data_IF_234768645734
#
_entry.id   IF_234768645734
#
_cell.length_a   1.000
_cell.length_b   1.000
_cell.length_c   1.000
_cell.angle_alpha   90.00
_cell.angle_beta   90.00
_cell.angle_gamma   90.00
#
_symmetry.space_group_name_H-M   'P 1'
#
loop_
_entity.id
_entity.type
_entity.pdbx_description
1 polymer ?
#
# COMPACT_ATOMS: atom_id res chain seq x y z
N UNK A 1 -53.49 -8.25 51.61
CA UNK A 1 -52.11 -8.41 51.74
C UNK A 1 -51.08 -8.20 50.34
N UNK A 2 -51.04 -7.32 49.48
CA UNK A 2 -50.23 -8.07 48.41
C UNK A 2 -48.80 -7.82 47.89
N UNK A 3 -48.06 -8.67 48.06
CA UNK A 3 -46.39 -8.73 48.49
C UNK A 3 -46.07 -8.24 46.42
N UNK A 4 -45.06 -7.15 46.18
CA UNK A 4 -44.25 -7.09 45.37
C UNK A 4 -43.29 -7.69 44.74
N UNK A 5 -42.95 -8.64 43.58
CA UNK A 5 -41.84 -9.17 43.26
C UNK A 5 -40.87 -7.92 42.28
N UNK A 6 -39.98 -7.09 43.21
CA UNK A 6 -39.07 -6.45 42.75
C UNK A 6 -38.03 -6.89 41.18
N UNK A 7 -38.56 -7.17 40.45
CA UNK A 7 -37.93 -7.41 38.88
C UNK A 7 -36.58 -6.39 39.03
N UNK A 8 -35.30 -7.03 39.32
CA UNK A 8 -34.42 -6.15 39.10
C UNK A 8 -33.59 -5.90 37.71
N UNK A 9 -33.65 -4.95 37.46
CA UNK A 9 -33.09 -4.31 36.10
C UNK A 9 -31.64 -4.71 35.84
N UNK A 10 -30.95 -5.73 35.30
CA UNK A 10 -30.07 -6.10 34.61
C UNK A 10 -29.21 -5.10 33.65
N UNK A 11 -28.54 -4.26 34.10
CA UNK A 11 -27.65 -3.43 33.33
C UNK A 11 -26.77 -3.93 32.22
N UNK A 12 -27.58 -3.64 31.07
CA UNK A 12 -26.96 -4.38 29.86
C UNK A 12 -25.11 -3.57 30.03
N UNK A 13 -24.26 -4.16 30.37
CA UNK A 13 -22.85 -4.05 29.96
C UNK A 13 -22.48 -4.37 28.44
N UNK A 14 -21.46 -4.05 27.64
CA UNK A 14 -21.80 -4.48 26.29
C UNK A 14 -21.03 -5.79 26.49
N UNK A 15 -21.23 -6.87 26.44
CA UNK A 15 -20.34 -8.40 26.29
C UNK A 15 -19.06 -8.12 25.22
N UNK A 16 -17.90 -8.16 26.50
CA UNK A 16 -16.91 -8.07 25.61
C UNK A 16 -16.11 -9.41 25.44
N UNK A 17 -16.93 -10.62 25.03
CA UNK A 17 -16.89 -11.81 25.03
C UNK A 17 -17.46 -13.03 24.39
N UNK A 18 -16.78 -13.04 23.34
CA UNK A 18 -16.69 -13.85 22.27
C UNK A 18 -15.33 -14.44 21.27
N UNK A 19 -14.55 -14.70 21.78
CA UNK A 19 -13.22 -14.58 21.26
C UNK A 19 -13.20 -15.28 19.77
N UNK A 20 -14.25 -16.00 19.43
CA UNK A 20 -14.68 -16.48 18.26
C UNK A 20 -14.95 -15.75 17.35
N UNK A 21 -15.69 -14.13 17.39
CA UNK A 21 -16.19 -13.31 17.21
C UNK A 21 -15.24 -12.03 16.67
N UNK A 22 -14.40 -12.07 17.74
CA UNK A 22 -13.14 -10.89 18.02
C UNK A 22 -12.36 -11.93 16.77
N UNK A 23 -11.85 -12.92 16.49
CA UNK A 23 -10.99 -13.41 15.72
C UNK A 23 -12.00 -13.35 14.36
N UNK A 24 -12.98 -13.37 14.12
CA UNK A 24 -13.53 -13.01 13.04
C UNK A 24 -13.79 -11.88 12.19
N UNK A 25 -13.92 -10.68 13.07
CA UNK A 25 -13.20 -9.44 12.99
C UNK A 25 -12.00 -9.66 12.54
N UNK A 26 -11.04 -9.64 13.52
CA UNK A 26 -9.34 -10.00 13.23
C UNK A 26 -9.22 -10.45 11.67
N UNK A 27 -9.80 -11.53 11.51
CA UNK A 27 -9.45 -12.16 9.75
C UNK A 27 -10.07 -11.18 8.81
N UNK A 28 -11.06 -10.81 8.99
CA UNK A 28 -12.19 -10.11 8.30
C UNK A 28 -11.04 -8.33 7.91
N UNK A 29 -10.55 -8.10 8.98
CA UNK A 29 -9.79 -6.84 8.89
C UNK A 29 -8.32 -6.91 7.98
N UNK A 30 -7.99 -7.83 8.78
CA UNK A 30 -6.82 -8.82 7.88
C UNK A 30 -6.76 -8.63 6.39
N UNK A 31 -7.86 -8.90 5.99
CA UNK A 31 -8.34 -9.00 4.83
C UNK A 31 -8.66 -7.92 3.99
N UNK A 32 -9.26 -7.31 4.69
CA UNK A 32 -9.25 -5.87 4.04
C UNK A 32 -8.14 -4.71 3.85
N UNK A 33 -7.39 -4.72 4.59
CA UNK A 33 -6.31 -4.84 4.63
C UNK A 33 -5.16 -5.06 3.65
N UNK A 34 -5.20 -6.51 3.60
CA UNK A 34 -4.29 -7.08 2.25
C UNK A 34 -4.91 -6.69 0.98
N UNK A 35 -6.35 -6.50 0.56
CA UNK A 35 -6.80 -5.63 0.05
C UNK A 35 -6.76 -4.42 -1.26
N UNK A 36 -6.47 -3.98 0.46
CA UNK A 36 -6.04 -2.24 0.17
C UNK A 36 -4.48 -2.23 0.35
N UNK A 37 -3.87 -2.83 0.52
CA UNK A 37 -2.33 -3.01 0.25
C UNK A 37 -2.27 -3.20 -1.45
N UNK A 38 -2.59 -4.30 -1.70
CA UNK A 38 -2.50 -4.94 -2.76
C UNK A 38 -3.10 -3.44 -4.04
N UNK A 39 -3.69 -3.05 -3.50
CA UNK A 39 -4.45 -2.08 -4.55
C UNK A 39 -3.99 -0.93 -4.31
N UNK A 40 -3.06 -0.28 -3.24
CA UNK A 40 -2.02 0.75 -3.32
C UNK A 40 -0.70 0.11 -4.08
N UNK A 41 0.03 -0.88 -4.09
CA UNK A 41 0.66 -1.72 -4.81
C UNK A 41 0.46 -1.63 -6.21
N UNK A 42 -0.77 -1.73 -6.61
CA UNK A 42 -1.11 -1.42 -7.87
C UNK A 42 -0.68 -0.07 -8.47
N UNK A 43 -1.39 0.80 -7.88
CA UNK A 43 -1.11 2.53 -7.99
C UNK A 43 0.07 3.01 -7.93
N UNK A 44 1.01 2.59 -6.93
CA UNK A 44 2.48 2.94 -6.95
C UNK A 44 3.11 2.42 -8.40
N UNK A 45 2.81 1.06 -8.92
CA UNK A 45 3.38 0.69 -9.80
C UNK A 45 2.95 1.38 -10.86
N UNK A 46 1.75 1.99 -10.96
CA UNK A 46 1.63 3.14 -12.18
C UNK A 46 1.70 4.21 -12.02
N UNK A 47 2.22 4.90 -11.25
CA UNK A 47 2.46 6.25 -10.84
C UNK A 47 4.23 6.29 -10.68
N UNK A 48 5.02 5.12 -10.74
CA UNK A 48 6.13 5.14 -10.92
C UNK A 48 6.46 4.61 -12.38
N UNK A 49 5.36 4.28 -13.38
CA UNK A 49 5.41 4.18 -14.63
C UNK A 49 5.91 5.64 -15.47
N UNK A 50 4.54 6.24 -14.88
CA UNK A 50 4.58 7.82 -15.12
C UNK A 50 5.79 8.69 -15.23
N UNK A 51 5.99 8.60 -13.47
CA UNK A 51 6.82 9.57 -13.29
C UNK A 51 8.71 9.18 -13.75
N UNK A 52 8.36 8.19 -13.91
CA UNK A 52 9.63 7.72 -15.19
C UNK A 52 9.83 7.93 -16.23
N UNK A 53 8.54 8.03 -16.88
CA UNK A 53 8.29 8.96 -18.46
C UNK A 53 8.37 10.17 -18.78
N UNK A 54 7.54 10.80 -17.83
CA UNK A 54 7.78 12.29 -17.64
C UNK A 54 9.24 12.99 -17.50
N UNK A 55 9.85 12.25 -16.31
CA UNK A 55 11.04 13.15 -15.93
C UNK A 55 12.08 12.58 -16.83
N UNK A 56 12.09 11.53 -18.01
CA UNK A 56 13.48 11.05 -18.40
C UNK A 56 13.92 12.13 -18.87
N UNK A 57 13.30 13.14 -19.65
CA UNK A 57 14.28 14.43 -20.21
C UNK A 57 15.00 15.22 -19.02
N UNK A 58 14.64 15.53 -18.30
CA UNK A 58 15.30 16.72 -17.53
C UNK A 58 16.18 15.77 -16.24
N UNK A 59 15.93 14.34 -15.78
CA UNK A 59 16.77 13.50 -14.78
C UNK A 59 15.74 13.40 -13.71
N UNK A 60 16.06 12.21 -12.91
CA UNK A 60 15.01 11.78 -11.90
C UNK A 60 15.76 11.15 -10.58
N UNK A 61 15.33 10.82 -9.49
CA UNK A 61 15.41 10.63 -8.43
C UNK A 61 16.06 8.76 -9.14
N UNK A 62 16.03 7.93 -10.22
CA UNK A 62 16.45 6.91 -10.32
C UNK A 62 17.70 6.95 -11.07
N UNK A 63 17.77 8.22 -11.99
CA UNK A 63 18.95 8.26 -12.99
C UNK A 63 19.92 9.61 -12.49
N UNK A 64 19.40 10.41 -11.52
CA UNK A 64 20.30 11.42 -11.45
C UNK A 64 20.06 12.75 -11.88
N UNK A 65 20.13 13.65 -11.66
CA UNK A 65 20.42 15.18 -12.57
C UNK A 65 21.11 15.78 -13.26
N UNK A 66 22.25 14.70 -13.59
CA UNK A 66 23.68 15.34 -14.13
C UNK A 66 23.07 16.20 -16.27
N UNK A 67 21.45 15.52 -16.39
CA UNK A 67 21.52 16.45 -17.65
C UNK A 67 20.21 17.49 -17.36
N UNK A 68 20.25 18.25 -15.93
CA UNK A 68 19.68 19.31 -15.49
C UNK A 68 20.66 20.40 -16.00
N UNK A 69 22.02 20.11 -15.41
CA UNK A 69 22.68 21.20 -15.39
C UNK A 69 23.91 21.35 -16.62
N UNK A 70 22.74 20.15 -17.72
CA UNK A 70 23.28 20.33 -19.31
C UNK A 70 22.65 21.56 -20.26
N UNK A 71 23.03 22.57 -20.12
CA UNK A 71 22.19 23.67 -20.95
C UNK A 71 22.13 23.30 -22.58
N UNK A 72 22.52 22.56 -22.64
CA UNK A 72 22.68 21.81 -23.96
C UNK A 72 21.43 21.12 -24.56
N UNK A 73 19.97 21.99 -24.52
CA UNK A 73 18.81 21.84 -25.16
C UNK A 73 18.94 20.77 -26.41
N UNK A 74 20.10 20.22 -26.80
CA UNK A 74 20.61 19.76 -28.16
C UNK A 74 20.22 18.11 -28.06
N UNK A 75 19.30 17.23 -27.88
CA UNK A 75 18.47 16.21 -28.44
C UNK A 75 17.14 15.65 -28.28
N UNK A 76 16.33 16.50 -28.77
CA UNK A 76 14.87 16.64 -28.97
C UNK A 76 14.98 16.72 -30.22
N UNK A 77 14.96 14.81 -30.44
CA UNK A 77 14.53 14.06 -31.73
C UNK A 77 14.90 12.84 -31.28
N UNK A 78 14.97 12.07 -30.30
CA UNK A 78 14.80 10.90 -29.96
C UNK A 78 12.82 10.57 -29.90
N UNK A 79 12.42 10.05 -31.01
CA UNK A 79 11.04 10.06 -30.50
C UNK A 79 10.61 9.45 -29.44
N UNK A 80 9.35 9.35 -28.78
CA UNK A 80 8.79 8.42 -28.55
C UNK A 80 9.01 7.07 -28.73
N UNK A 81 10.00 6.53 -28.00
CA UNK A 81 10.47 5.25 -28.01
C UNK A 81 10.15 4.86 -26.82
N UNK A 82 8.95 4.15 -26.68
CA UNK A 82 8.99 3.26 -25.44
C UNK A 82 9.61 2.86 -25.25
N UNK A 83 10.76 3.62 -24.16
CA UNK A 83 12.31 3.19 -23.68
C UNK A 83 11.54 1.93 -22.43
N UNK A 84 11.15 0.81 -22.59
CA UNK A 84 10.75 -0.47 -21.59
C UNK A 84 11.64 -0.14 -20.35
N UNK A 85 10.74 0.22 -19.36
CA UNK A 85 11.01 0.54 -18.00
C UNK A 85 11.53 -1.04 -17.64
N UNK A 86 12.96 -0.84 -17.11
CA UNK A 86 13.16 -1.91 -16.14
C UNK A 86 12.40 -2.20 -15.25
N UNK A 87 12.62 -3.36 -14.19
CA UNK A 87 11.98 -3.35 -13.04
C UNK A 87 12.67 -2.98 -12.01
N UNK A 88 14.10 -3.15 -12.41
CA UNK A 88 15.12 -2.57 -11.57
C UNK A 88 15.08 -1.00 -11.33
N UNK A 89 14.21 0.05 -12.23
CA UNK A 89 14.21 1.45 -12.54
C UNK A 89 12.78 1.70 -11.14
N UNK A 90 12.14 0.25 -11.10
CA UNK A 90 11.12 0.78 -10.07
C UNK A 90 11.38 0.50 -8.43
N UNK A 91 12.04 1.64 -8.08
CA UNK A 91 12.61 1.49 -6.76
C UNK A 91 11.44 1.51 -5.40
N UNK A 92 10.11 1.96 -5.93
CA UNK A 92 8.87 1.87 -4.48
C UNK A 92 8.51 0.36 -4.91
N UNK A 93 8.22 0.33 -6.05
CA UNK A 93 7.71 -1.24 -6.29
C UNK A 93 8.95 -2.07 -5.54
N UNK A 94 9.82 -1.68 -6.05
CA UNK A 94 11.48 -3.06 -5.54
C UNK A 94 11.03 -3.35 -3.99
N UNK A 95 10.99 -1.88 -2.98
CA UNK A 95 11.03 -1.85 -1.39
C UNK A 95 9.23 -2.61 -0.84
N UNK A 96 8.27 -2.32 -2.04
CA UNK A 96 7.39 -2.79 -0.64
C UNK A 96 7.25 -4.85 -1.42
N UNK A 97 7.91 -4.77 -2.49
CA UNK A 97 7.17 -6.18 -3.05
C UNK A 97 8.68 -7.05 -2.05
N UNK A 98 9.80 -6.22 -1.87
CA UNK A 98 10.69 -7.32 -1.05
C UNK A 98 10.37 -7.04 0.50
N UNK A 99 9.05 -6.24 1.19
CA UNK A 99 9.08 -6.31 2.41
C UNK A 99 8.64 -7.99 3.50
N UNK A 100 9.05 -8.43 3.79
CA UNK A 100 8.71 -9.85 4.48
C UNK A 100 7.56 -9.86 5.29
N UNK A 101 6.50 -10.37 4.68
CA UNK A 101 5.17 -10.84 5.17
C UNK A 101 5.27 -11.37 6.61
N UNK A 102 4.88 -10.66 7.61
CA UNK A 102 5.30 -11.23 8.83
C UNK A 102 4.61 -12.85 9.05
N UNK A 103 4.37 -13.60 7.94
CA UNK A 103 4.18 -14.94 8.25
C UNK A 103 4.90 -15.64 7.91
N UNK A 104 6.55 -15.29 8.00
CA UNK A 104 7.60 -16.26 7.70
C UNK A 104 7.68 -17.23 9.39
N UNK A 105 7.09 -17.56 9.63
CA UNK A 105 6.83 -19.32 10.92
C UNK A 105 8.62 -19.21 10.83
N UNK A 106 9.24 -18.87 12.03
CA UNK A 106 10.28 -19.76 12.41
C UNK A 106 9.46 -20.92 12.44
N UNK A 107 9.83 -21.75 11.54
CA UNK A 107 10.26 -23.41 11.58
C UNK A 107 11.38 -23.40 12.24
#
# INVERSE_FOLDING_TARGET
>A
MPRTKSNSSSTNMPDDTDPRQKLIELVRQRSELTDQLATLERQIYKFEESYLLETAAYGNIVRGWDRYSSHTLHRQTQPKRERKIKDTERLFFQVIHNIPNGNQKFG
#
